data_IF_805887158981
#
_entry.id   IF_805887158981
#
_cell.length_a   1.000
_cell.length_b   1.000
_cell.length_c   1.000
_cell.angle_alpha   90.00
_cell.angle_beta   90.00
_cell.angle_gamma   90.00
#
_symmetry.space_group_name_H-M   'P 1'
#
loop_
_entity.id
_entity.type
_entity.pdbx_description
1 polymer ?
#
# COMPACT_ATOMS: atom_id res chain seq x y z
N UNK A 1 8.84 5.94 -35.28
CA UNK A 1 8.88 4.28 -35.17
C UNK A 1 10.61 3.99 -34.82
N UNK A 2 11.56 4.47 -35.21
CA UNK A 2 12.76 4.44 -34.46
C UNK A 2 13.04 4.74 -33.27
N UNK A 3 12.52 5.59 -32.98
CA UNK A 3 12.20 6.35 -31.55
C UNK A 3 11.93 5.38 -30.20
N UNK A 4 10.27 4.66 -30.60
CA UNK A 4 9.80 3.43 -30.12
C UNK A 4 10.64 2.19 -29.96
N UNK A 5 11.54 2.46 -31.41
CA UNK A 5 12.36 0.84 -31.18
C UNK A 5 13.97 1.02 -30.24
N UNK A 6 14.04 2.38 -30.19
CA UNK A 6 15.62 2.82 -29.44
C UNK A 6 15.08 3.08 -27.25
N UNK A 7 13.81 2.95 -27.22
CA UNK A 7 13.09 3.07 -25.23
C UNK A 7 13.01 1.65 -25.35
N UNK A 8 12.76 0.96 -26.32
CA UNK A 8 12.39 -0.97 -26.33
C UNK A 8 13.74 -0.97 -26.13
N UNK A 9 14.81 -1.05 -26.66
CA UNK A 9 16.34 -1.51 -26.59
C UNK A 9 17.01 -0.80 -25.13
N UNK A 10 16.45 0.51 -24.69
CA UNK A 10 17.42 1.06 -23.34
C UNK A 10 16.93 0.61 -22.44
N UNK A 11 15.45 0.18 -22.23
CA UNK A 11 15.21 -0.62 -20.75
C UNK A 11 14.80 -1.87 -20.31
N UNK A 12 16.36 -2.78 -21.96
CA UNK A 12 16.54 -4.40 -21.78
C UNK A 12 18.09 -4.37 -20.61
N UNK A 13 18.81 -3.16 -20.89
CA UNK A 13 19.90 -2.76 -20.36
C UNK A 13 20.15 -2.39 -18.78
N UNK A 14 18.90 -1.82 -18.24
CA UNK A 14 18.91 -1.27 -16.95
C UNK A 14 17.39 -2.42 -16.82
N UNK A 15 18.35 -2.78 -15.18
CA UNK A 15 16.96 -3.83 -14.30
C UNK A 15 15.86 -2.98 -14.02
N UNK A 16 14.92 -3.47 -13.79
CA UNK A 16 13.43 -3.26 -13.48
C UNK A 16 13.66 -1.71 -12.38
N UNK A 17 12.93 -1.19 -12.17
CA UNK A 17 13.42 0.32 -11.71
C UNK A 17 11.77 0.57 -11.18
N UNK A 18 11.07 -0.18 -11.32
CA UNK A 18 9.40 -0.04 -10.74
C UNK A 18 9.46 -0.64 -9.24
N UNK A 19 8.33 -0.21 -8.55
CA UNK A 19 8.39 0.07 -6.93
C UNK A 19 8.09 -1.51 -6.48
N UNK A 20 7.07 -2.45 -7.38
CA UNK A 20 7.39 -4.13 -7.43
C UNK A 20 8.56 -4.92 -7.60
N UNK A 21 9.32 -4.09 -7.90
CA UNK A 21 11.16 -4.30 -7.99
C UNK A 21 11.76 -3.73 -6.88
N UNK A 22 11.35 -2.93 -6.11
CA UNK A 22 12.46 -2.50 -4.71
C UNK A 22 11.74 -3.46 -3.50
N UNK A 23 12.77 -3.31 -2.74
CA UNK A 23 12.44 -3.52 -1.42
C UNK A 23 11.69 -3.05 -0.64
N UNK A 24 10.48 -3.35 0.14
CA UNK A 24 8.98 -2.75 0.59
C UNK A 24 8.50 -3.16 1.80
N UNK A 25 7.88 -3.06 2.49
CA UNK A 25 7.29 -3.29 3.83
C UNK A 25 5.56 -2.87 3.50
N UNK A 26 5.01 -4.29 3.94
CA UNK A 26 3.43 -4.12 4.31
C UNK A 26 2.84 -3.88 5.88
N UNK A 27 2.43 -3.50 6.38
CA UNK A 27 1.44 -3.97 7.62
C UNK A 27 1.00 -5.49 7.50
N UNK A 28 0.87 -6.20 8.03
CA UNK A 28 0.00 -7.74 8.50
C UNK A 28 -0.58 -7.86 9.57
N UNK A 29 -1.63 -7.69 9.91
CA UNK A 29 -2.05 -7.85 11.39
C UNK A 29 -2.28 -9.66 11.59
N UNK A 30 -1.28 -9.85 12.76
CA UNK A 30 -1.16 -10.78 13.31
C UNK A 30 -1.86 -11.11 14.89
N UNK A 31 -2.72 -12.34 14.67
CA UNK A 31 -3.46 -12.23 15.94
C UNK A 31 -2.78 -13.21 16.83
N UNK A 32 -2.61 -13.60 18.55
CA UNK A 32 -1.88 -13.82 19.11
C UNK A 32 -2.80 -14.75 20.10
N UNK A 33 -2.43 -16.04 20.75
CA UNK A 33 -3.07 -16.92 20.88
C UNK A 33 -4.01 -16.31 22.43
N UNK A 34 -3.40 -15.22 22.85
CA UNK A 34 -4.92 -14.53 23.76
C UNK A 34 -6.21 -13.68 22.87
N UNK A 35 -6.46 -13.77 21.51
CA UNK A 35 -6.82 -13.06 20.81
C UNK A 35 -6.69 -12.19 20.49
N UNK A 36 -5.80 -10.91 20.79
CA UNK A 36 -5.30 -9.82 20.74
C UNK A 36 -4.82 -9.71 19.29
N UNK A 37 -4.90 -8.91 18.56
CA UNK A 37 -4.65 -8.62 17.19
C UNK A 37 -3.33 -7.36 17.00
N UNK A 38 -2.05 -7.40 16.55
CA UNK A 38 -0.86 -6.74 16.70
C UNK A 38 -0.79 -6.29 15.04
N UNK A 39 -0.53 -5.18 14.41
CA UNK A 39 0.12 -5.01 13.21
C UNK A 39 1.76 -5.24 13.28
N UNK A 40 2.06 -5.61 12.42
CA UNK A 40 3.59 -6.25 12.46
C UNK A 40 3.57 -5.71 10.60
N UNK A 41 5.23 -5.33 10.77
CA UNK A 41 5.37 -4.77 9.68
C UNK A 41 6.68 -5.46 9.05
N UNK A 42 6.07 -6.30 7.77
CA UNK A 42 6.87 -6.99 7.04
C UNK A 42 7.17 -7.22 5.75
N UNK A 43 8.62 -7.73 5.52
CA UNK A 43 8.69 -7.48 3.63
C UNK A 43 7.92 -8.09 2.27
N UNK A 44 7.63 -7.47 1.83
CA UNK A 44 6.73 -7.49 0.94
C UNK A 44 7.48 -7.93 -0.96
N UNK A 45 8.19 -7.48 -0.74
CA UNK A 45 9.35 -7.07 -1.91
C UNK A 45 10.48 -7.29 -1.55
N UNK A 46 11.51 -7.94 -1.36
CA UNK A 46 13.05 -8.03 -1.19
C UNK A 46 13.89 -7.82 -2.86
N UNK A 47 14.95 -7.15 -2.75
CA UNK A 47 15.66 -6.33 -4.11
C UNK A 47 16.88 -6.79 -3.31
N UNK A 48 17.67 -8.21 -3.89
CA UNK A 48 18.58 -8.45 -3.62
C UNK A 48 19.81 -7.64 -4.33
N UNK A 49 19.80 -6.36 -4.68
CA UNK A 49 21.02 -5.22 -5.45
C UNK A 49 20.83 -4.33 -4.22
N UNK A 50 19.89 -4.20 -3.45
CA UNK A 50 19.93 -3.13 -2.51
C UNK A 50 20.00 -3.60 -1.30
N UNK A 51 19.35 -4.53 -1.04
CA UNK A 51 19.30 -5.37 0.45
C UNK A 51 19.80 -6.55 0.42
N UNK A 52 21.20 -6.84 0.11
CA UNK A 52 21.76 -8.54 0.34
C UNK A 52 21.45 -9.60 1.72
N UNK A 53 21.44 -8.25 3.04
CA UNK A 53 20.90 -9.15 4.05
C UNK A 53 19.50 -9.83 3.92
N UNK A 54 18.50 -8.78 3.40
CA UNK A 54 17.31 -9.13 3.95
C UNK A 54 17.39 -10.84 2.23
N UNK A 55 17.76 -10.44 1.10
CA UNK A 55 17.84 -11.32 0.57
C UNK A 55 18.42 -12.59 1.25
N UNK A 56 19.60 -12.76 2.12
CA UNK A 56 19.91 -14.08 2.83
C UNK A 56 19.13 -14.28 3.77
N UNK A 57 18.43 -13.48 4.24
CA UNK A 57 16.64 -14.01 5.47
C UNK A 57 15.61 -14.88 4.39
N UNK A 58 15.36 -14.01 3.29
CA UNK A 58 14.28 -14.62 1.89
C UNK A 58 14.97 -16.76 1.59
N UNK A 59 16.66 -16.32 1.47
CA UNK A 59 16.87 -17.71 1.22
C UNK A 59 16.91 -18.37 2.27
N UNK A 60 17.05 -17.95 3.61
CA UNK A 60 17.00 -19.16 4.75
C UNK A 60 15.40 -19.44 5.08
N UNK A 61 14.63 -18.72 4.35
CA UNK A 61 13.35 -18.64 4.85
C UNK A 61 12.96 -18.25 6.37
N UNK A 62 13.69 -16.95 6.50
CA UNK A 62 13.76 -16.30 7.84
C UNK A 62 12.90 -15.35 8.10
N UNK A 63 12.31 -13.97 6.64
CA UNK A 63 11.73 -13.21 6.81
C UNK A 63 10.94 -12.79 7.45
N UNK A 64 9.95 -13.92 7.33
CA UNK A 64 8.79 -14.09 8.31
C UNK A 64 8.52 -14.41 9.49
N UNK A 65 10.02 -14.92 9.89
CA UNK A 65 10.03 -15.56 11.83
C UNK A 65 9.55 -14.55 12.46
N UNK A 66 8.54 -14.67 14.09
CA UNK A 66 8.21 -13.90 14.50
C UNK A 66 8.46 -14.39 15.49
N UNK A 67 9.41 -14.34 16.53
CA UNK A 67 9.83 -15.03 17.64
C UNK A 67 9.88 -16.53 17.06
N UNK A 68 10.49 -16.69 18.34
CA UNK A 68 11.05 -18.72 18.05
C UNK A 68 9.96 -19.46 17.92
N UNK A 69 9.06 -19.13 17.62
CA UNK A 69 7.43 -20.01 17.97
C UNK A 69 6.56 -19.86 16.37
N UNK A 70 6.50 -18.91 16.04
CA UNK A 70 5.64 -18.64 15.09
C UNK A 70 6.36 -18.25 13.59
N UNK A 71 5.78 -18.45 12.35
CA UNK A 71 6.39 -18.08 11.10
C UNK A 71 5.30 -17.58 10.68
N UNK A 72 4.72 -16.39 9.85
CA UNK A 72 3.67 -15.85 9.01
C UNK A 72 3.56 -16.29 7.50
N UNK A 73 2.98 -17.15 7.06
CA UNK A 73 2.87 -17.51 5.72
C UNK A 73 2.35 -16.67 4.44
N UNK A 74 3.09 -15.90 4.05
CA UNK A 74 3.37 -14.45 3.27
C UNK A 74 3.95 -14.81 2.12
N UNK A 75 3.34 -14.57 0.92
CA UNK A 75 3.94 -14.07 -0.25
C UNK A 75 4.65 -12.88 -0.27
N UNK A 76 5.86 -12.85 -0.97
CA UNK A 76 6.57 -11.64 -1.23
C UNK A 76 7.41 -12.07 -2.85
N UNK A 77 7.55 -10.85 -3.47
CA UNK A 77 8.29 -10.64 -4.32
C UNK A 77 10.03 -10.82 -4.10
N UNK A 78 10.70 -11.42 -4.58
CA UNK A 78 11.68 -11.06 -4.96
C UNK A 78 12.82 -11.12 -6.21
N UNK A 79 13.43 -9.60 -6.12
CA UNK A 79 14.41 -9.15 -7.41
C UNK A 79 15.75 -9.09 -6.76
N UNK A 80 16.37 -9.67 -7.81
CA UNK A 80 17.21 -9.31 -8.66
C UNK A 80 17.57 -8.97 -9.95
N UNK A 81 18.50 -7.47 -10.13
CA UNK A 81 18.53 -6.98 -11.26
C UNK A 81 19.35 -7.54 -11.91
N UNK A 82 20.86 -7.61 -11.03
CA UNK A 82 21.62 -8.13 -11.89
C UNK A 82 22.13 -9.67 -12.45
N UNK A 83 21.26 -10.03 -11.70
CA UNK A 83 20.85 -12.12 -12.44
C UNK A 83 19.56 -11.51 -13.27
N UNK A 84 18.67 -10.61 -13.25
CA UNK A 84 17.62 -10.73 -13.92
C UNK A 84 16.46 -11.60 -13.35
N UNK A 85 16.66 -11.85 -12.62
CA UNK A 85 15.89 -12.82 -11.46
C UNK A 85 14.29 -11.97 -10.95
N UNK A 86 13.43 -12.03 -11.20
CA UNK A 86 12.23 -11.62 -10.78
C UNK A 86 11.22 -12.73 -10.34
N UNK A 87 10.92 -13.07 -9.13
CA UNK A 87 9.66 -14.25 -8.86
C UNK A 87 8.79 -13.51 -7.35
N UNK A 88 8.06 -13.85 -7.82
CA UNK A 88 6.64 -13.89 -6.77
C UNK A 88 6.61 -15.40 -5.78
N UNK A 89 7.54 -15.14 -4.85
CA UNK A 89 7.92 -16.69 -3.63
C UNK A 89 6.42 -16.53 -2.92
N UNK A 90 6.38 -17.63 -2.71
CA UNK A 90 4.76 -18.10 -1.96
C UNK A 90 5.67 -19.31 -0.74
N UNK A 91 5.26 -19.73 0.13
CA UNK A 91 5.38 -20.37 1.02
C UNK A 91 4.25 -21.78 0.36
N UNK A 92 4.56 -23.10 1.56
CA UNK A 92 3.66 -24.45 0.62
C UNK A 92 2.21 -24.13 0.76
N UNK A 93 2.01 -23.49 2.35
CA UNK A 93 0.98 -23.33 2.64
C UNK A 93 -0.14 -22.46 1.92
N UNK A 94 0.57 -21.64 0.82
CA UNK A 94 -0.16 -20.54 0.29
C UNK A 94 -0.03 -21.30 -1.52
N UNK A 95 0.45 -22.48 -1.78
CA UNK A 95 0.61 -23.35 -3.15
C UNK A 95 -1.23 -23.41 -3.60
N UNK A 96 -2.32 -22.68 -3.14
CA UNK A 96 -3.82 -22.97 -3.49
C UNK A 96 -3.91 -21.49 -3.88
N UNK A 97 -3.51 -20.53 -3.10
CA UNK A 97 -3.46 -19.21 -3.69
C UNK A 97 -2.41 -18.56 -4.79
N UNK A 98 -1.62 -19.41 -5.11
CA UNK A 98 -0.92 -19.40 -6.54
C UNK A 98 -1.39 -18.48 -7.87
N UNK A 99 -2.69 -18.69 -8.22
CA UNK A 99 -2.90 -18.07 -9.48
C UNK A 99 -3.95 -16.76 -8.76
N UNK A 100 -4.20 -16.63 -7.71
CA UNK A 100 -5.14 -15.44 -7.12
C UNK A 100 -3.88 -14.50 -7.19
N UNK A 101 -2.49 -14.99 -6.23
CA UNK A 101 -1.56 -13.93 -5.92
C UNK A 101 -0.80 -13.25 -7.59
N UNK A 102 -0.49 -14.64 -8.41
CA UNK A 102 -0.13 -14.01 -9.55
C UNK A 102 -0.96 -13.12 -10.52
N UNK A 103 -2.29 -13.13 -10.38
CA UNK A 103 -3.11 -11.90 -11.02
C UNK A 103 -3.21 -11.00 -10.13
N UNK A 104 -2.62 -10.97 -9.32
CA UNK A 104 -2.63 -9.70 -8.31
C UNK A 104 -1.58 -8.95 -8.82
N UNK A 105 0.03 -9.75 -8.45
CA UNK A 105 0.75 -9.05 -9.01
C UNK A 105 0.96 -8.46 -10.43
N UNK A 106 0.21 -9.05 -12.06
CA UNK A 106 0.27 -8.57 -12.91
C UNK A 106 -0.79 -7.72 -13.15
N UNK A 107 -1.96 -7.37 -11.79
CA UNK A 107 -2.50 -6.14 -11.93
C UNK A 107 -2.11 -5.29 -11.85
N UNK A 108 -0.95 -5.42 -10.28
CA UNK A 108 0.13 -4.64 -9.73
C UNK A 108 0.89 -3.95 -11.00
N UNK A 109 1.57 -4.82 -11.61
CA UNK A 109 2.54 -4.33 -12.87
C UNK A 109 2.05 -3.43 -13.78
N UNK A 110 0.42 -3.68 -14.29
CA UNK A 110 -0.10 -3.10 -15.45
C UNK A 110 -0.62 -1.77 -14.56
N UNK A 111 -0.11 -1.76 -13.58
CA UNK A 111 -0.51 -0.32 -12.86
C UNK A 111 0.47 0.69 -12.50
N UNK A 112 1.80 0.31 -12.86
CA UNK A 112 2.95 0.95 -13.24
C UNK A 112 3.49 1.48 -14.22
N UNK A 113 2.63 2.24 -15.83
CA UNK A 113 2.95 2.63 -16.46
C UNK A 113 4.35 3.02 -17.03
N UNK A 114 4.74 3.96 -15.98
CA UNK A 114 6.11 4.87 -16.14
C UNK A 114 7.47 4.03 -16.01
N UNK A 115 7.22 2.98 -15.95
CA UNK A 115 8.21 1.70 -16.01
C UNK A 115 8.02 0.63 -17.18
N UNK A 116 9.37 1.03 -18.00
CA UNK A 116 9.37 -0.42 -18.71
C UNK A 116 9.51 -1.66 -18.45
N UNK A 117 8.59 -2.83 -18.38
CA UNK A 117 8.65 -4.07 -17.84
C UNK A 117 10.07 -4.60 -18.69
N UNK A 118 10.78 -5.31 -18.51
CA UNK A 118 11.72 -6.26 -18.67
C UNK A 118 10.80 -7.46 -19.14
N UNK A 119 11.46 -8.20 -20.00
CA UNK A 119 10.76 -9.32 -20.49
C UNK A 119 11.04 -10.49 -19.11
N UNK A 120 11.98 -10.53 -18.54
CA UNK A 120 12.32 -11.49 -17.05
C UNK A 120 11.20 -10.76 -16.03
N UNK A 121 10.51 -9.79 -16.00
CA UNK A 121 9.58 -9.31 -14.62
C UNK A 121 8.36 -9.78 -15.71
N UNK A 122 7.65 -9.06 -17.12
CA UNK A 122 6.83 -10.06 -17.39
C UNK A 122 6.33 -11.32 -17.39
N UNK A 123 7.52 -12.03 -17.42
CA UNK A 123 7.71 -13.64 -17.18
C UNK A 123 7.92 -13.96 -15.88
N UNK A 124 7.64 -13.11 -15.01
CA UNK A 124 7.56 -13.78 -13.37
C UNK A 124 7.59 -14.74 -12.83
N UNK A 125 8.05 -15.65 -12.35
CA UNK A 125 7.39 -17.30 -11.93
C UNK A 125 6.95 -17.32 -10.76
N UNK A 126 5.80 -18.21 -10.06
CA UNK A 126 5.48 -18.36 -9.10
C UNK A 126 6.24 -19.05 -8.73
N UNK A 127 7.09 -19.24 -7.71
CA UNK A 127 7.99 -19.86 -6.72
C UNK A 127 7.63 -20.32 -5.41
N UNK A 128 7.12 -21.18 -5.58
CA UNK A 128 6.74 -22.07 -4.35
C UNK A 128 7.39 -22.89 -3.46
N UNK A 129 7.59 -22.43 -1.94
CA UNK A 129 8.54 -22.78 -0.82
C UNK A 129 10.44 -22.48 -1.32
N UNK A 130 10.77 -23.03 -0.14
CA UNK A 130 11.79 -22.28 -0.20
C UNK A 130 12.77 -23.22 -0.90
N UNK A 131 12.71 -24.54 -1.21
CA UNK A 131 13.64 -25.28 -2.68
C UNK A 131 13.99 -25.02 -3.70
N UNK A 132 12.83 -24.86 -3.88
CA UNK A 132 11.91 -24.03 -5.16
C UNK A 132 12.87 -22.40 -5.56
N UNK A 133 13.00 -21.54 -4.64
CA UNK A 133 13.22 -20.52 -4.58
C UNK A 133 15.15 -20.50 -4.61
N UNK A 134 15.86 -21.45 -4.25
CA UNK A 134 17.56 -21.84 -4.11
C UNK A 134 17.60 -22.73 -5.87
N UNK A 135 16.39 -23.24 -6.14
CA UNK A 135 16.57 -23.99 -7.67
C UNK A 135 16.40 -22.61 -8.30
N UNK A 136 15.12 -21.57 -8.59
CA UNK A 136 15.17 -20.80 -9.52
C UNK A 136 16.47 -19.70 -9.33
N UNK A 137 16.71 -19.47 -8.09
CA UNK A 137 18.07 -18.62 -8.19
C UNK A 137 19.30 -19.16 -8.56
N UNK A 138 19.75 -20.65 -8.65
CA UNK A 138 20.64 -20.75 -8.87
C UNK A 138 20.60 -21.34 -10.61
N UNK A 139 19.35 -21.50 -10.84
CA UNK A 139 19.24 -21.73 -12.39
C UNK A 139 20.22 -20.96 -13.30
N UNK A 140 21.64 -20.39 -13.77
CA UNK A 140 21.96 -19.66 -14.64
C UNK A 140 20.38 -19.64 -16.09
N UNK A 141 20.63 -18.35 -16.37
CA UNK A 141 19.39 -17.59 -17.93
C UNK A 141 20.13 -18.37 -18.94
N UNK A 142 19.68 -19.90 -19.26
CA UNK A 142 19.51 -20.00 -20.44
C UNK A 142 19.20 -19.00 -21.83
N UNK A 143 19.69 -18.09 -23.03
CA UNK A 143 18.46 -17.60 -23.74
C UNK A 143 17.38 -18.25 -24.18
N UNK A 144 16.39 -17.26 -24.20
CA UNK A 144 15.24 -17.86 -24.89
C UNK A 144 15.00 -18.48 -26.05
N UNK A 145 15.02 -20.03 -25.43
CA UNK A 145 14.31 -21.14 -26.49
C UNK A 145 13.08 -20.37 -27.28
N UNK A 146 12.95 -20.05 -28.29
CA UNK A 146 11.27 -19.17 -29.27
C UNK A 146 10.81 -21.09 -28.92
N UNK A 147 10.06 -21.45 -27.76
CA UNK A 147 8.37 -21.57 -27.79
C UNK A 147 7.43 -21.36 -28.49
N UNK A 148 7.06 -21.42 -30.04
CA UNK A 148 5.77 -21.36 -30.39
C UNK A 148 4.76 -21.56 -30.11
N UNK A 149 3.89 -20.62 -29.21
CA UNK A 149 2.70 -20.81 -28.82
C UNK A 149 1.71 -21.72 -29.97
N UNK A 150 1.29 -22.47 -30.01
CA UNK A 150 0.36 -22.69 -31.12
C UNK A 150 -0.43 -21.83 -31.26
N UNK A 151 -1.08 -21.38 -32.60
CA UNK A 151 -2.56 -20.65 -33.14
C UNK A 151 -3.48 -21.88 -32.87
N UNK A 152 -4.30 -21.94 -31.51
CA UNK A 152 -5.84 -22.45 -32.08
C UNK A 152 -6.76 -21.71 -31.25
N UNK A 153 -7.88 -21.82 -32.20
CA UNK A 153 -8.94 -20.98 -32.60
C UNK A 153 -9.59 -20.14 -31.02
N UNK A 154 -9.68 -18.98 -31.20
CA UNK A 154 -10.43 -18.12 -30.17
C UNK A 154 -12.60 -18.46 -31.67
N UNK A 155 -13.05 -18.70 -30.50
CA UNK A 155 -14.96 -19.05 -31.04
C UNK A 155 -14.85 -17.85 -30.48
N UNK A 156 -15.87 -16.65 -31.11
CA UNK A 156 -16.51 -15.85 -30.34
C UNK A 156 -17.29 -16.04 -29.23
N UNK A 157 -17.12 -15.01 -28.35
CA UNK A 157 -18.36 -14.82 -27.20
C UNK A 157 -18.81 -13.96 -27.60
N UNK A 158 -20.28 -14.30 -27.68
CA UNK A 158 -21.08 -13.36 -28.19
C UNK A 158 -21.80 -12.56 -26.91
N UNK A 159 -21.72 -11.16 -27.27
CA UNK A 159 -22.15 -10.26 -26.52
C UNK A 159 -23.57 -10.09 -26.26
N UNK A 160 -23.86 -10.75 -25.16
CA UNK A 160 -25.23 -10.15 -24.02
C UNK A 160 -25.87 -8.75 -24.20
N UNK A 161 -26.37 -7.85 -24.78
CA UNK A 161 -27.21 -6.77 -24.38
C UNK A 161 -26.88 -6.17 -22.73
N UNK A 162 -26.76 -5.71 -22.31
CA UNK A 162 -26.92 -4.94 -20.98
C UNK A 162 -27.49 -3.37 -21.77
N UNK A 163 -28.71 -3.86 -22.28
CA UNK A 163 -29.74 -2.56 -22.22
C UNK A 163 -30.74 -2.80 -22.19
N UNK A 164 -30.95 -3.14 -21.11
CA UNK A 164 -32.07 -3.35 -19.94
C UNK A 164 -32.41 -3.84 -18.64
N UNK A 165 -31.11 -3.25 -18.43
CA UNK A 165 -31.48 -2.92 -16.89
C UNK A 165 -31.44 -1.05 -16.24
N UNK A 166 -30.74 -0.66 -17.42
CA UNK A 166 -30.76 0.91 -17.45
C UNK A 166 -32.14 1.93 -17.70
N UNK A 167 -33.19 1.05 -17.40
CA UNK A 167 -34.73 1.60 -17.32
C UNK A 167 -35.64 0.88 -15.78
N UNK A 168 -34.40 2.11 -14.68
CA UNK A 168 -35.73 2.33 -13.42
C UNK A 168 -34.53 3.05 -12.72
N UNK A 169 -34.28 4.09 -13.04
CA UNK A 169 -34.42 5.00 -11.58
C UNK A 169 -33.12 6.60 -12.32
N UNK A 170 -34.34 7.00 -12.87
CA UNK A 170 -33.52 9.01 -12.47
C UNK A 170 -34.83 9.41 -11.96
N UNK A 171 -34.39 10.57 -11.37
CA UNK A 171 -33.52 10.80 -10.40
C UNK A 171 -34.47 11.37 -8.93
N UNK A 172 -34.41 11.23 -7.76
CA UNK A 172 -34.99 11.67 -6.83
C UNK A 172 -33.80 12.71 -6.29
N UNK A 173 -34.11 13.92 -6.33
CA UNK A 173 -33.26 14.54 -5.21
C UNK A 173 -33.84 14.95 -3.64
N UNK A 174 -33.03 13.95 -3.08
CA UNK A 174 -32.83 14.07 -1.43
C UNK A 174 -31.46 13.93 -0.94
N UNK A 175 -30.86 14.68 -0.62
CA UNK A 175 -29.29 14.35 0.05
C UNK A 175 -28.90 13.60 1.11
N UNK A 176 -28.69 12.21 1.01
CA UNK A 176 -28.91 10.91 1.87
C UNK A 176 -27.43 11.69 2.46
N UNK A 177 -27.19 12.58 2.76
CA UNK A 177 -25.90 13.12 3.36
C UNK A 177 -26.00 14.28 4.39
N UNK A 178 -26.78 14.54 4.64
CA UNK A 178 -27.20 15.78 6.13
C UNK A 178 -27.65 14.75 7.19
N UNK A 179 -27.65 13.69 7.25
CA UNK A 179 -28.31 12.69 8.74
C UNK A 179 -26.95 11.48 8.78
N UNK A 180 -26.08 12.32 8.41
CA UNK A 180 -24.58 10.85 9.18
C UNK A 180 -24.71 10.67 10.44
N UNK A 181 -24.59 12.04 11.07
CA UNK A 181 -24.42 11.85 12.77
C UNK A 181 -25.52 11.45 13.85
N UNK A 182 -26.85 11.31 12.97
CA UNK A 182 -27.64 10.71 13.67
C UNK A 182 -27.78 9.26 13.54
N UNK A 183 -27.00 8.65 12.67
CA UNK A 183 -26.60 6.67 12.45
C UNK A 183 -26.02 6.31 13.56
N UNK A 184 -26.49 5.11 14.01
CA UNK A 184 -25.88 4.11 14.98
C UNK A 184 -24.24 3.77 14.32
N UNK A 185 -23.46 3.27 15.23
CA UNK A 185 -22.06 2.87 14.66
C UNK A 185 -22.19 1.77 13.74
N UNK A 186 -23.41 0.83 14.10
CA UNK A 186 -23.34 -0.35 12.82
C UNK A 186 -24.03 0.39 11.43
N UNK A 187 -24.63 1.10 11.42
CA UNK A 187 -25.28 1.66 10.13
C UNK A 187 -24.28 2.46 9.42
N UNK A 188 -23.75 3.33 10.35
CA UNK A 188 -22.04 3.71 9.27
C UNK A 188 -21.36 2.75 8.89
N UNK A 189 -21.04 1.75 9.65
CA UNK A 189 -20.35 0.98 9.31
C UNK A 189 -20.78 -0.11 7.79
N UNK A 190 -21.93 -0.22 7.74
CA UNK A 190 -22.53 -0.67 7.01
C UNK A 190 -22.56 0.29 5.57
N UNK A 191 -23.05 1.43 6.09
CA UNK A 191 -22.95 2.50 4.53
C UNK A 191 -21.55 2.77 4.15
N UNK A 192 -20.12 3.10 4.67
CA UNK A 192 -19.06 3.30 4.23
C UNK A 192 -18.45 2.07 3.35
N UNK A 193 -19.03 0.35 4.09
CA UNK A 193 -18.25 -0.15 3.24
C UNK A 193 -19.28 -0.04 2.27
N UNK A 194 -20.71 0.11 2.00
CA UNK A 194 -21.54 0.30 0.68
C UNK A 194 -20.55 1.13 -0.02
N UNK A 195 -19.96 2.39 0.30
CA UNK A 195 -19.59 3.26 -0.40
C UNK A 195 -17.89 3.21 -1.43
N UNK A 196 -17.28 1.69 -0.12
CA UNK A 196 -15.75 1.58 -0.59
C UNK A 196 -16.54 0.72 -1.50
N UNK A 197 -17.50 -0.20 -1.32
CA UNK A 197 -17.74 -1.48 -2.50
C UNK A 197 -18.41 -0.98 -3.92
N UNK A 198 -18.55 0.20 -4.05
CA UNK A 198 -19.32 1.02 -5.10
C UNK A 198 -17.65 1.64 -5.82
N UNK A 199 -16.74 1.27 -5.32
CA UNK A 199 -15.23 1.99 -6.06
C UNK A 199 -15.21 3.48 -5.89
N UNK A 200 -14.67 3.61 -7.98
CA UNK A 200 -15.03 4.85 -8.18
C UNK A 200 -16.05 5.54 -7.94
N UNK A 201 -17.07 5.37 -7.96
CA UNK A 201 -18.85 5.98 -8.08
C UNK A 201 -19.01 6.38 -6.39
N UNK A 202 -18.05 5.65 -5.56
CA UNK A 202 -18.38 5.77 -3.78
C UNK A 202 -17.16 6.79 -3.21
N UNK A 203 -16.05 7.35 -4.27
CA UNK A 203 -15.26 8.44 -3.95
C UNK A 203 -15.77 9.50 -3.25
N UNK A 204 -16.78 10.71 -4.08
CA UNK A 204 -17.84 11.47 -4.10
C UNK A 204 -18.47 11.82 -2.64
N UNK A 205 -18.59 10.11 -1.85
CA UNK A 205 -19.33 10.12 -1.16
C UNK A 205 -18.58 10.13 0.33
N UNK A 206 -17.50 9.53 0.36
CA UNK A 206 -16.63 9.47 1.41
C UNK A 206 -15.83 10.80 1.20
N UNK A 207 -15.45 11.90 0.25
CA UNK A 207 -15.32 13.09 0.14
C UNK A 207 -15.99 13.33 1.18
N UNK A 208 -17.39 13.42 0.88
CA UNK A 208 -18.68 14.22 2.16
C UNK A 208 -18.28 13.73 3.34
N UNK A 209 -18.48 12.78 3.34
CA UNK A 209 -18.37 12.19 5.26
C UNK A 209 -16.62 12.68 5.41
N UNK A 210 -15.62 12.64 4.90
CA UNK A 210 -14.62 13.72 5.62
C UNK A 210 -15.04 15.21 6.38
N UNK A 211 -16.26 15.59 5.84
CA UNK A 211 -16.88 16.84 6.51
C UNK A 211 -17.95 16.63 7.27
N UNK A 212 -18.12 15.14 7.67
CA UNK A 212 -19.01 15.63 9.33
C UNK A 212 -18.62 15.68 10.66
N UNK A 213 -19.51 16.30 11.27
CA UNK A 213 -19.23 15.95 12.75
C UNK A 213 -18.88 15.20 13.78
N UNK A 214 -19.48 14.49 12.95
CA UNK A 214 -18.90 12.94 13.93
C UNK A 214 -17.30 12.80 13.41
N UNK A 215 -16.34 12.57 14.46
CA UNK A 215 -14.96 12.34 14.60
C UNK A 215 -14.83 10.49 14.06
N UNK A 216 -15.59 9.84 14.35
CA UNK A 216 -16.00 8.57 13.77
C UNK A 216 -16.07 8.02 12.21
N UNK A 217 -17.18 9.03 11.71
CA UNK A 217 -16.94 8.62 10.37
C UNK A 217 -16.25 9.33 9.56
N UNK A 218 -15.81 10.45 9.75
CA UNK A 218 -14.49 11.39 9.22
C UNK A 218 -13.22 10.26 9.39
N UNK A 219 -13.00 9.71 10.38
CA UNK A 219 -12.31 8.45 10.25
C UNK A 219 -12.31 7.39 9.18
N UNK A 220 -13.62 6.91 9.47
CA UNK A 220 -13.86 6.29 8.84
C UNK A 220 -13.69 6.00 7.48
N UNK A 221 -14.33 7.36 6.89
CA UNK A 221 -13.98 7.76 5.56
C UNK A 221 -12.66 7.70 4.91
N UNK A 222 -11.86 8.39 5.34
CA UNK A 222 -10.70 8.16 5.39
C UNK A 222 -10.00 6.66 5.37
N UNK A 223 -10.14 6.08 5.76
CA UNK A 223 -9.85 4.43 5.47
C UNK A 223 -10.05 4.08 4.61
N UNK A 224 -11.55 4.50 4.37
CA UNK A 224 -12.08 4.08 3.18
C UNK A 224 -11.34 4.41 1.75
N UNK A 225 -11.17 5.60 1.69
CA UNK A 225 -10.32 6.51 0.90
C UNK A 225 -8.48 5.59 0.93
N UNK A 226 -8.21 5.54 1.74
CA UNK A 226 -7.02 5.08 1.40
C UNK A 226 -6.59 3.88 1.39
N UNK A 227 -8.45 2.79 1.08
CA UNK A 227 -7.84 2.13 0.20
C UNK A 227 -7.89 2.07 -1.13
N UNK A 228 -7.91 2.84 -1.37
CA UNK A 228 -8.43 2.71 -2.82
C UNK A 228 -6.97 4.46 -3.40
N UNK A 229 -5.61 4.02 -3.69
CA UNK A 229 -4.88 5.40 -3.54
C UNK A 229 -4.88 5.88 -4.82
N UNK A 230 -5.11 7.02 -4.91
CA UNK A 230 -5.61 8.37 -5.64
C UNK A 230 -4.77 9.21 -5.46
N UNK A 231 -4.29 10.39 -6.32
CA UNK A 231 -3.80 11.89 -5.98
C UNK A 231 -4.79 12.21 -5.04
N UNK A 232 -6.26 12.52 -6.40
CA UNK A 232 -7.69 12.83 -5.47
C UNK A 232 -7.69 12.58 -4.11
N UNK A 233 -8.03 11.07 -3.75
CA UNK A 233 -7.99 10.89 -2.58
C UNK A 233 -6.81 11.51 -1.33
N UNK A 234 -5.48 11.42 -1.88
CA UNK A 234 -4.36 11.95 -1.18
C UNK A 234 -4.85 13.75 -0.33
N UNK A 235 -4.76 14.33 -1.65
CA UNK A 235 -5.03 15.64 -1.36
C UNK A 235 -6.09 15.69 -0.75
N UNK A 236 -7.61 15.45 -0.74
CA UNK A 236 -8.38 15.49 -0.29
C UNK A 236 -8.95 14.83 1.65
N UNK A 237 -7.92 13.96 1.46
CA UNK A 237 -7.17 13.68 2.62
C UNK A 237 -6.40 13.97 3.60
N UNK A 238 -5.39 14.98 3.15
CA UNK A 238 -4.56 15.75 3.16
C UNK A 238 -5.30 17.45 3.89
N UNK A 239 -6.13 17.56 2.92
CA UNK A 239 -6.78 18.86 3.38
C UNK A 239 -8.00 18.32 4.39
N UNK A 240 -8.41 17.16 4.81
CA UNK A 240 -9.29 16.87 5.95
C UNK A 240 -8.29 16.98 7.03
N UNK A 241 -7.35 16.27 6.62
CA UNK A 241 -6.09 16.13 7.93
C UNK A 241 -5.48 17.87 8.61
N UNK A 242 -5.41 18.60 7.76
CA UNK A 242 -5.41 19.82 8.16
C UNK A 242 -6.14 20.50 9.05
N UNK A 243 -7.76 20.15 8.79
CA UNK A 243 -8.80 20.92 9.16
C UNK A 243 -9.35 19.56 10.70
N UNK A 244 -8.96 18.80 11.06
CA UNK A 244 -9.25 17.98 12.20
C UNK A 244 -8.63 18.07 12.90
N UNK A 245 -9.53 18.92 14.50
CA UNK A 245 -9.05 19.39 15.23
C UNK A 245 -8.98 18.01 16.15
N UNK A 246 -9.38 17.15 16.48
CA UNK A 246 -9.40 15.88 17.35
C UNK A 246 -8.33 15.22 17.23
N UNK A 247 -7.95 14.29 18.36
CA UNK A 247 -6.73 13.17 18.14
C UNK A 247 -6.71 12.06 16.96
N UNK A 248 -8.04 12.03 16.54
CA UNK A 248 -7.91 11.58 14.96
C UNK A 248 -7.08 11.86 14.18
N UNK A 249 -6.49 13.16 14.03
CA UNK A 249 -5.46 13.57 13.17
C UNK A 249 -3.99 12.73 12.81
N UNK A 250 -3.72 12.11 13.98
CA UNK A 250 -2.50 11.14 14.35
C UNK A 250 -2.31 9.70 13.31
N UNK A 251 -4.17 9.41 13.52
CA UNK A 251 -4.71 7.87 12.27
C UNK A 251 -4.63 8.61 11.36
N UNK A 252 -5.12 9.41 10.69
CA UNK A 252 -5.25 10.36 9.22
C UNK A 252 -3.66 10.59 9.08
N UNK A 253 -2.90 10.64 9.80
CA UNK A 253 -1.44 11.14 9.00
C UNK A 253 -0.60 10.04 8.72
N UNK A 254 -1.06 8.67 9.74
CA UNK A 254 -0.86 7.34 8.87
C UNK A 254 -1.71 7.08 7.73
N UNK A 255 -2.97 6.75 7.60
CA UNK A 255 -3.42 6.83 6.49
C UNK A 255 -3.06 7.53 4.87
N UNK A 256 -2.78 9.13 5.16
CA UNK A 256 -2.08 9.98 4.19
C UNK A 256 -0.70 8.58 4.01
N UNK A 257 0.23 8.39 4.66
CA UNK A 257 1.75 7.88 4.32
C UNK A 257 1.20 6.27 3.80
N UNK A 258 -0.04 5.59 4.50
CA UNK A 258 -0.41 4.27 3.59
C UNK A 258 -0.83 4.78 2.05
N UNK A 259 -1.00 5.88 1.63
CA UNK A 259 -1.73 6.14 0.13
C UNK A 259 -0.38 6.33 -0.49
N UNK A 260 1.08 6.35 0.31
CA UNK A 260 2.32 5.72 -0.62
C UNK A 260 3.13 6.88 -1.17
N UNK A 261 3.35 7.16 -2.29
CA UNK A 261 3.49 8.15 -3.58
C UNK A 261 2.24 9.26 -3.75
N UNK A 262 1.32 8.95 -3.91
CA UNK A 262 0.45 9.88 -3.38
C UNK A 262 0.10 10.49 -2.27
N UNK A 263 -0.11 10.44 -1.63
CA UNK A 263 0.77 10.95 -0.26
C UNK A 263 1.28 11.57 0.26
N UNK A 264 2.54 11.33 -0.03
CA UNK A 264 4.05 12.07 -0.28
C UNK A 264 3.54 12.99 -1.52
N UNK A 265 3.26 13.17 -2.07
CA UNK A 265 2.97 14.27 -3.26
C UNK A 265 1.86 15.18 -2.50
N UNK A 266 0.83 14.43 -1.85
CA UNK A 266 -0.28 15.41 -1.42
C UNK A 266 0.43 15.97 -0.71
N UNK A 267 0.88 15.54 0.67
CA UNK A 267 1.87 16.65 2.02
C UNK A 267 2.77 17.29 1.77
N UNK A 268 3.37 16.92 0.15
CA UNK A 268 4.59 18.27 -0.11
C UNK A 268 4.04 19.25 -0.54
N UNK A 269 2.51 19.04 -1.51
CA UNK A 269 2.11 20.01 -1.92
C UNK A 269 1.78 20.99 -1.15
N UNK A 270 1.00 20.46 -0.07
CA UNK A 270 0.39 21.11 1.12
C UNK A 270 1.15 21.85 2.50
N UNK A 271 2.41 21.22 2.20
CA UNK A 271 3.56 21.81 2.53
C UNK A 271 4.21 23.28 2.53
N UNK A 272 4.31 23.33 0.85
CA UNK A 272 4.76 24.27 -0.06
C UNK A 272 3.70 25.29 0.53
N UNK A 273 2.55 25.05 0.64
CA UNK A 273 1.62 26.24 0.87
C UNK A 273 1.08 26.86 2.18
N UNK A 274 1.82 26.14 2.60
CA UNK A 274 1.86 26.57 4.27
C UNK A 274 2.50 27.68 4.90
N UNK A 275 2.45 28.29 5.29
CA UNK A 275 3.29 29.65 5.67
C UNK A 275 4.25 29.42 6.91
N UNK A 276 3.57 28.77 7.89
CA UNK A 276 4.08 27.84 9.29
C UNK A 276 4.11 26.52 9.06
N UNK A 277 4.99 25.55 9.99
CA UNK A 277 4.95 24.16 10.13
C UNK A 277 3.97 24.00 10.44
N UNK A 278 3.16 22.78 9.90
CA UNK A 278 1.99 22.80 10.69
C UNK A 278 2.29 21.17 11.25
N UNK A 279 1.49 20.77 12.19
CA UNK A 279 2.18 19.60 13.31
C UNK A 279 1.50 18.73 13.12
N UNK A 280 0.31 18.76 11.83
CA UNK A 280 -0.56 17.47 11.17
C UNK A 280 0.54 17.12 9.76
N UNK A 281 1.18 17.90 9.79
CA UNK A 281 1.82 17.46 8.10
C UNK A 281 3.54 16.41 8.51
N UNK A 282 4.02 17.43 9.72
CA UNK A 282 4.93 16.91 10.59
C UNK A 282 4.76 15.57 11.21
N UNK A 283 3.87 15.07 11.44
CA UNK A 283 3.35 13.48 11.88
C UNK A 283 3.27 12.76 9.97
N UNK A 284 2.83 13.66 9.60
CA UNK A 284 2.28 12.63 7.97
C UNK A 284 4.47 12.50 7.40
N UNK A 285 5.05 13.35 7.40
CA UNK A 285 6.35 13.41 6.94
C UNK A 285 6.96 12.24 8.16
N UNK A 286 6.74 12.10 9.04
CA UNK A 286 7.29 11.21 10.17
C UNK A 286 6.32 9.74 9.91
N UNK A 287 5.27 9.65 9.40
CA UNK A 287 4.79 8.12 9.07
C UNK A 287 5.40 7.80 7.15
N UNK A 288 5.05 8.90 6.69
CA UNK A 288 6.09 8.34 5.03
C UNK A 288 7.49 8.10 5.14
N UNK A 289 8.36 8.45 6.24
CA UNK A 289 9.94 7.61 6.80
C UNK A 289 9.52 6.58 7.06
N UNK A 290 8.60 6.60 8.25
CA UNK A 290 8.09 5.01 8.75
C UNK A 290 7.90 4.18 7.45
N UNK A 291 7.30 4.55 6.70
CA UNK A 291 6.40 3.73 5.64
C UNK A 291 7.77 3.88 4.25
N UNK A 292 8.97 4.01 4.53
CA UNK A 292 9.82 3.46 3.56
C UNK A 292 10.33 4.96 2.51
N UNK A 293 9.98 5.74 2.83
CA UNK A 293 10.24 7.28 1.95
C UNK A 293 10.51 8.09 2.62
N UNK A 294 11.89 7.46 3.91
CA UNK A 294 12.76 8.15 4.91
C UNK A 294 14.07 8.77 3.82
N UNK A 295 14.56 8.12 2.89
CA UNK A 295 15.56 9.20 2.16
C UNK A 295 14.83 10.57 1.25
N UNK A 296 13.65 10.45 0.31
CA UNK A 296 12.50 11.39 0.27
C UNK A 296 12.41 12.57 1.59
N UNK A 297 11.68 12.35 2.47
CA UNK A 297 11.85 13.22 3.89
C UNK A 297 13.03 13.87 3.97
N UNK A 298 14.25 12.96 3.88
CA UNK A 298 15.59 13.41 4.28
C UNK A 298 15.83 14.70 3.39
N UNK A 299 15.46 14.01 1.87
CA UNK A 299 16.15 15.05 0.88
C UNK A 299 15.29 16.47 1.39
N UNK A 300 13.57 16.23 1.58
CA UNK A 300 12.95 17.37 1.83
C UNK A 300 13.80 18.28 3.27
N UNK A 301 14.56 18.15 3.78
CA UNK A 301 15.22 18.73 5.18
C UNK A 301 15.97 19.58 4.13
N UNK A 302 16.61 19.57 3.13
CA UNK A 302 17.34 19.89 2.46
C UNK A 302 16.29 21.00 1.62
N UNK A 303 15.52 20.77 1.04
CA UNK A 303 14.57 22.14 0.41
C UNK A 303 14.80 23.93 0.46
N UNK A 304 14.59 24.54 -0.69
CA UNK A 304 14.60 25.92 -0.66
C UNK A 304 13.62 26.27 0.04
N UNK A 305 12.62 25.92 0.14
CA UNK A 305 11.23 25.81 0.96
C UNK A 305 11.31 25.97 2.52
N UNK A 306 11.69 27.16 3.49
CA UNK A 306 12.42 26.73 5.10
C UNK A 306 11.01 26.19 6.15
N UNK A 307 10.13 26.26 5.59
CA UNK A 307 8.81 25.56 6.23
C UNK A 307 8.69 24.01 5.75
N UNK A 308 9.06 23.65 4.34
CA UNK A 308 8.86 22.48 4.19
C UNK A 308 10.31 21.51 4.62
N UNK A 309 11.59 22.24 4.65
CA UNK A 309 12.22 21.55 5.03
C UNK A 309 12.40 21.72 7.13
N UNK A 310 11.55 22.38 7.21
CA UNK A 310 11.27 22.37 9.05
C UNK A 310 10.17 21.21 9.21
N UNK A 311 9.42 21.30 8.38
CA UNK A 311 8.33 19.90 8.66
C UNK A 311 9.04 19.14 8.75
N UNK A 312 9.85 18.67 7.25
CA UNK A 312 10.68 17.48 6.76
C UNK A 312 11.30 16.77 8.37
N UNK A 313 12.11 17.82 8.83
CA UNK A 313 13.31 17.60 9.48
C UNK A 313 12.57 17.13 11.16
N UNK A 314 11.67 17.75 11.33
CA UNK A 314 10.78 17.54 13.25
C UNK A 314 10.48 16.14 12.39
N UNK A 315 9.53 15.98 11.33
CA UNK A 315 8.97 14.58 11.04
C UNK A 315 10.14 13.24 11.47
N UNK A 316 11.13 13.89 10.70
CA UNK A 316 12.05 12.56 11.27
C UNK A 316 12.77 12.32 12.60
N UNK A 317 12.84 13.64 13.47
CA UNK A 317 12.90 13.77 14.73
C UNK A 317 12.29 12.88 15.69
N UNK A 318 11.08 13.50 15.14
CA UNK A 318 9.72 12.68 15.98
C UNK A 318 9.96 11.08 16.05
N UNK A 319 10.33 10.28 14.77
CA UNK A 319 10.73 8.94 14.73
C UNK A 319 11.83 8.67 15.39
N UNK A 320 12.89 9.27 15.88
CA UNK A 320 13.78 8.98 15.81
C UNK A 320 13.54 8.54 17.74
N UNK A 321 13.04 10.00 17.99
CA UNK A 321 12.57 9.50 19.58
C UNK A 321 12.01 8.93 20.24
N UNK A 322 10.52 8.63 18.71
CA UNK A 322 10.06 6.99 19.19
C UNK A 322 10.69 5.68 19.20
N UNK A 323 11.62 5.85 18.40
CA UNK A 323 12.29 4.16 18.22
C UNK A 323 13.44 4.23 19.55
N UNK A 324 13.92 5.86 19.75
CA UNK A 324 14.80 5.75 21.26
C UNK A 324 14.07 5.20 22.61
N UNK A 325 12.69 6.13 22.54
CA UNK A 325 11.83 5.74 23.46
C UNK A 325 11.71 4.11 23.81
N UNK A 326 11.21 3.58 22.39
CA UNK A 326 11.06 1.85 22.37
C UNK A 326 11.76 1.00 22.84
N UNK A 327 13.06 1.23 22.50
CA UNK A 327 14.39 0.41 22.27
C UNK A 327 14.62 0.84 24.27
N UNK A 328 14.26 2.05 25.00
CA UNK A 328 14.73 2.23 26.67
C UNK A 328 13.09 1.63 26.92
N UNK A 329 12.46 1.41 26.49
CA UNK A 329 11.06 0.54 27.26
C UNK A 329 11.43 -0.74 27.05
N UNK A 330 12.13 -1.61 28.24
CA UNK A 330 12.38 -3.10 28.27
C UNK A 330 10.64 -4.47 28.59
N UNK A 331 9.68 -3.66 28.59
CA UNK A 331 8.63 -4.34 28.03
C UNK A 331 7.46 -3.03 27.38
N UNK A 332 6.65 -3.83 26.22
CA UNK A 332 5.58 -2.98 25.66
C UNK A 332 4.79 -2.26 26.41
N UNK A 333 4.25 -1.09 26.29
CA UNK A 333 3.38 -0.21 27.11
C UNK A 333 2.02 -1.32 26.97
N UNK A 334 2.13 -1.81 28.59
CA UNK A 334 0.92 -2.54 28.69
C UNK A 334 -0.71 -2.00 28.24
N UNK A 335 -1.53 -2.64 27.36
CA UNK A 335 -3.09 -2.78 27.33
C UNK A 335 -3.68 -1.70 27.89
N UNK A 336 -3.87 -0.85 27.51
CA UNK A 336 -5.05 0.42 27.23
C UNK A 336 -5.06 1.48 26.11
N UNK A 337 -4.98 0.54 25.04
CA UNK A 337 -5.16 1.26 23.30
C UNK A 337 -5.60 2.73 23.61
N UNK A 338 -5.66 3.47 23.16
CA UNK A 338 -6.88 4.53 23.00
C UNK A 338 -8.24 4.37 22.30
N UNK A 339 -9.30 4.82 22.92
CA UNK A 339 -10.32 4.60 21.96
C UNK A 339 -10.51 4.75 20.64
N UNK A 340 -9.76 5.31 20.19
CA UNK A 340 -9.72 6.10 18.84
C UNK A 340 -8.82 4.55 18.00
N UNK A 341 -7.80 4.14 18.23
CA UNK A 341 -6.88 2.95 18.27
C UNK A 341 -8.07 1.55 17.89
N UNK A 342 -8.64 1.45 18.83
CA UNK A 342 -9.21 0.51 18.89
C UNK A 342 -10.92 0.42 17.54
N UNK A 343 -11.57 1.55 17.95
CA UNK A 343 -12.45 2.40 16.78
C UNK A 343 -11.57 1.97 15.17
N UNK A 344 -10.85 1.97 15.06
CA UNK A 344 -9.83 2.41 13.80
C UNK A 344 -9.16 0.99 13.51
N UNK A 345 -9.19 -0.09 14.26
CA UNK A 345 -8.92 -1.49 14.05
C UNK A 345 -9.96 -1.57 13.91
N UNK A 346 -11.14 -1.78 14.25
CA UNK A 346 -12.67 -2.21 14.13
C UNK A 346 -13.20 -1.72 12.69
N UNK A 347 -12.74 -0.61 12.11
CA UNK A 347 -13.54 -0.09 10.45
C UNK A 347 -12.23 -1.02 9.61
N UNK A 348 -11.15 -0.92 10.10
CA UNK A 348 -10.23 -1.84 9.54
C UNK A 348 -10.76 -3.21 8.94
N UNK A 349 -10.57 -3.76 9.88
CA UNK A 349 -11.54 -4.99 10.10
C UNK A 349 -12.76 -5.22 9.54
N UNK A 350 -13.76 -4.54 9.59
CA UNK A 350 -14.73 -4.19 9.09
C UNK A 350 -14.74 -4.66 7.97
N UNK A 351 -14.01 -3.88 6.75
CA UNK A 351 -13.62 -3.26 5.46
C UNK A 351 -13.09 -4.52 4.50
N UNK A 352 -12.20 -5.42 5.43
CA UNK A 352 -11.28 -6.62 5.01
C UNK A 352 -12.74 -8.15 5.19
N UNK A 353 -13.83 -7.89 5.12
CA UNK A 353 -14.97 -8.94 4.36
C UNK A 353 -16.01 -8.45 3.76
#
# INVERSE_FOLDING_TARGET
>A
MQERRRRERGGETEGYAGLLGRTRRAPVLVTEDDGSAEVRWVYRGVNAATDPALAELARRGELFRIDRAQGLLLSFVYHDPAKRKFALVLPEGLRHRALEERAALIESLAEEPEHPIPAYVAEAQVVIGLEALERYLSDTPEAPESTRVPRGAHAPIEALPIAEVARKMEPAAEDPFESMDELSPVAIETMLRELVDRGESGVPGLVAALQSESSVVRLAAAIGLSRRPSAEAAVRLVDALLEEPTGIARHMARLVAALGPFGLAAAKAAAEETREPSEALVLVFGHLAEAGYDLEVENLTRDENPVLAEIARRGLDAIIDARDAVALMSSPPSAQRDPIDRLAARFEAALEH
#
